data_IF_695249859559
#
_entry.id   IF_695249859559
#
_cell.length_a   1.000
_cell.length_b   1.000
_cell.length_c   1.000
_cell.angle_alpha   90.00
_cell.angle_beta   90.00
_cell.angle_gamma   90.00
#
_symmetry.space_group_name_H-M   'P 1'
#
loop_
_entity.id
_entity.type
_entity.pdbx_description
1 polymer ?
#
# COMPACT_ATOMS: atom_id res chain seq x y z
N UNK A 1 11.55 44.50 -32.05
CA UNK A 1 11.50 44.98 -30.48
C UNK A 1 10.45 44.71 -30.01
N UNK A 2 10.64 43.38 -28.80
CA UNK A 2 10.56 42.87 -27.83
C UNK A 2 10.33 43.16 -26.56
N UNK A 3 10.46 44.62 -25.74
CA UNK A 3 10.43 44.63 -24.77
C UNK A 3 10.00 43.20 -23.62
N UNK A 4 11.52 43.11 -22.57
CA UNK A 4 11.18 42.28 -21.34
C UNK A 4 10.13 43.08 -20.79
N UNK A 5 9.49 41.96 -19.95
CA UNK A 5 8.83 41.85 -18.93
C UNK A 5 9.39 41.81 -17.94
N UNK A 6 9.13 42.54 -16.75
CA UNK A 6 10.09 42.62 -15.36
C UNK A 6 9.11 41.63 -14.89
N UNK A 7 9.58 40.69 -13.89
CA UNK A 7 9.36 39.42 -12.99
C UNK A 7 9.05 40.09 -11.77
N UNK A 8 8.85 41.56 -11.28
CA UNK A 8 9.12 41.84 -10.07
C UNK A 8 7.76 42.45 -9.78
N UNK A 9 6.15 42.23 -11.14
CA UNK A 9 4.90 42.38 -10.88
C UNK A 9 4.24 41.57 -10.89
N UNK A 10 3.61 40.41 -10.21
CA UNK A 10 2.96 39.54 -9.34
C UNK A 10 1.78 40.29 -8.96
N UNK A 11 0.72 40.52 -9.72
CA UNK A 11 -0.35 40.40 -9.62
C UNK A 11 -0.63 41.13 -7.48
N UNK A 12 -1.45 41.96 -7.68
CA UNK A 12 -1.90 42.87 -6.27
C UNK A 12 -3.29 41.75 -5.74
N UNK A 13 -3.18 42.23 -4.53
CA UNK A 13 -3.89 41.03 -3.77
C UNK A 13 -5.84 41.66 -3.69
N UNK A 14 -7.00 40.67 -4.11
CA UNK A 14 -7.90 41.32 -4.13
C UNK A 14 -8.39 40.91 -2.99
N UNK A 15 -8.42 41.74 -1.65
CA UNK A 15 -8.88 40.93 -0.50
C UNK A 15 -10.03 40.89 -0.36
N UNK A 16 -10.66 39.98 -0.06
CA UNK A 16 -11.96 39.54 0.77
C UNK A 16 -12.01 39.48 2.67
N UNK A 17 -12.46 40.63 3.63
CA UNK A 17 -12.67 40.81 4.56
C UNK A 17 -12.95 39.04 5.05
N UNK A 18 -12.28 38.83 6.35
CA UNK A 18 -12.54 37.47 6.84
C UNK A 18 -11.07 36.09 7.55
N UNK A 19 -10.26 36.84 6.68
CA UNK A 19 -9.09 35.54 6.48
C UNK A 19 -8.01 36.85 7.26
N UNK A 20 -7.70 36.36 8.54
CA UNK A 20 -6.38 36.64 9.07
C UNK A 20 -5.33 36.08 8.46
N UNK A 21 -4.40 36.95 8.25
CA UNK A 21 -3.01 36.50 7.62
C UNK A 21 -2.04 36.10 8.71
N UNK A 22 -2.56 34.49 8.74
CA UNK A 22 -1.37 33.91 9.05
C UNK A 22 -0.40 33.39 7.51
N UNK A 23 0.92 34.02 8.04
CA UNK A 23 1.96 33.54 7.02
C UNK A 23 2.39 32.15 7.93
N UNK A 24 1.63 31.08 7.10
CA UNK A 24 2.06 29.52 6.95
C UNK A 24 2.82 29.61 6.45
N UNK A 25 3.91 29.19 6.85
CA UNK A 25 5.14 28.42 5.89
C UNK A 25 4.83 26.84 5.72
N UNK A 26 3.62 26.95 5.02
CA UNK A 26 2.21 25.30 4.91
C UNK A 26 3.42 24.65 4.13
N UNK A 27 4.53 24.06 4.90
CA UNK A 27 5.56 22.94 4.27
C UNK A 27 4.87 21.97 3.40
N UNK A 28 4.69 21.27 2.82
CA UNK A 28 3.98 20.78 2.11
C UNK A 28 4.00 18.92 2.65
N UNK A 29 3.21 18.32 2.39
CA UNK A 29 3.39 17.08 2.61
C UNK A 29 4.09 16.32 1.65
N UNK A 30 5.44 15.41 2.02
CA UNK A 30 5.89 14.73 0.95
C UNK A 30 5.55 13.39 -0.06
N UNK A 31 4.53 13.93 -0.05
CA UNK A 31 3.29 13.09 -1.29
C UNK A 31 2.62 12.46 -0.38
N UNK A 32 1.63 11.29 -0.92
CA UNK A 32 0.80 10.30 -0.05
C UNK A 32 1.21 9.11 -0.51
N UNK A 33 1.50 7.91 1.13
CA UNK A 33 1.68 6.97 1.68
C UNK A 33 1.10 6.36 1.69
N UNK A 34 0.37 4.86 0.71
CA UNK A 34 -0.29 4.19 1.28
C UNK A 34 0.29 3.03 1.43
N UNK A 35 -0.55 2.72 3.01
CA UNK A 35 0.06 1.26 3.24
C UNK A 35 -1.19 -0.07 3.58
N UNK A 36 -0.70 -1.14 2.76
CA UNK A 36 -1.54 -2.12 2.48
C UNK A 36 -0.73 -3.19 2.98
N UNK A 37 -1.24 -3.41 4.40
CA UNK A 37 -1.36 -4.79 5.16
C UNK A 37 -1.59 -6.04 4.32
N UNK A 38 -0.55 -7.14 5.28
CA UNK A 38 -1.40 -8.29 4.19
C UNK A 38 -1.48 -9.27 5.43
N UNK A 39 -1.87 -9.42 6.41
CA UNK A 39 -2.30 -10.59 7.38
C UNK A 39 -3.40 -10.26 7.88
N UNK A 40 -4.20 -10.97 8.67
CA UNK A 40 -5.38 -11.23 9.84
C UNK A 40 -5.27 -10.09 10.58
N UNK A 41 -5.91 -8.91 10.20
CA UNK A 41 -6.29 -7.57 11.21
C UNK A 41 -7.07 -7.19 10.72
N UNK A 42 -8.05 -6.87 11.42
CA UNK A 42 -8.93 -5.62 11.47
C UNK A 42 -8.66 -4.44 12.07
N UNK A 43 -7.28 -3.92 11.87
CA UNK A 43 -6.52 -2.51 12.28
C UNK A 43 -5.33 -2.82 12.95
N UNK A 44 -5.23 -3.75 13.38
CA UNK A 44 -4.27 -3.93 14.62
C UNK A 44 -2.69 -3.26 14.29
N UNK A 45 -2.26 -3.28 13.39
CA UNK A 45 -0.82 -3.24 12.46
C UNK A 45 -0.84 -1.30 11.90
N UNK A 46 -1.93 -0.81 11.62
CA UNK A 46 -2.35 0.50 11.07
C UNK A 46 -1.94 1.52 12.31
N UNK A 47 -2.29 1.58 13.01
CA UNK A 47 -1.66 2.65 13.89
C UNK A 47 -0.23 2.50 14.22
N UNK A 48 0.21 1.67 14.40
CA UNK A 48 1.74 1.39 14.84
C UNK A 48 2.87 1.88 13.80
N UNK A 49 2.15 1.25 12.17
CA UNK A 49 2.97 1.63 10.88
C UNK A 49 2.90 3.15 10.90
N UNK A 50 1.36 3.85 11.05
CA UNK A 50 1.51 5.27 10.60
C UNK A 50 2.17 5.97 12.16
N UNK A 51 1.94 5.50 13.24
CA UNK A 51 3.38 5.92 14.18
C UNK A 51 4.31 6.00 13.72
N UNK A 52 5.09 4.66 13.50
CA UNK A 52 6.46 4.57 12.57
C UNK A 52 6.77 5.75 11.41
N UNK A 53 5.89 5.77 10.64
CA UNK A 53 6.02 6.11 8.98
C UNK A 53 6.69 7.74 9.69
N UNK A 54 5.53 8.00 10.64
CA UNK A 54 4.97 9.45 10.82
C UNK A 54 6.47 9.86 11.24
N UNK A 55 6.66 9.40 12.48
CA UNK A 55 8.21 9.76 13.18
C UNK A 55 9.30 9.62 12.31
N UNK A 56 9.79 8.63 11.20
CA UNK A 56 10.42 8.33 10.29
C UNK A 56 10.49 9.58 9.68
N UNK A 57 9.45 10.03 9.11
CA UNK A 57 9.50 11.11 8.29
C UNK A 57 9.45 12.63 8.63
N UNK A 58 8.93 13.07 10.05
CA UNK A 58 9.38 13.67 10.93
C UNK A 58 10.50 14.12 11.03
N UNK A 59 11.20 12.84 11.48
CA UNK A 59 12.87 12.96 11.86
C UNK A 59 13.50 13.05 9.98
N UNK A 60 13.77 12.96 9.01
CA UNK A 60 13.96 12.83 8.00
C UNK A 60 14.02 14.21 7.33
N UNK A 61 12.81 14.59 7.28
CA UNK A 61 12.22 15.88 6.60
C UNK A 61 12.93 17.29 7.71
N UNK A 62 13.09 16.76 9.09
CA UNK A 62 13.95 17.86 9.95
C UNK A 62 12.80 18.69 10.46
N UNK A 63 11.27 17.97 10.29
CA UNK A 63 9.95 18.65 10.81
C UNK A 63 10.10 18.87 12.20
N UNK A 64 10.62 17.59 13.41
CA UNK A 64 10.79 17.65 14.42
C UNK A 64 11.50 19.01 15.34
N UNK A 65 12.51 19.71 13.97
CA UNK A 65 13.47 20.58 14.65
C UNK A 65 13.25 22.08 14.05
N UNK A 66 12.31 21.81 12.84
CA UNK A 66 11.66 22.90 12.65
C UNK A 66 10.76 23.75 14.03
N UNK A 67 11.05 25.02 14.20
CA UNK A 67 10.78 26.05 15.12
C UNK A 67 8.90 26.32 15.03
N UNK A 68 8.58 25.74 13.75
CA UNK A 68 7.21 26.13 14.07
C UNK A 68 6.26 24.69 14.43
N UNK A 69 5.59 24.23 15.49
CA UNK A 69 4.83 22.77 16.12
C UNK A 69 3.99 22.43 14.84
N UNK A 70 3.59 23.65 13.88
CA UNK A 70 2.94 23.77 13.23
C UNK A 70 3.08 22.79 11.79
N UNK A 71 4.11 22.91 11.29
CA UNK A 71 4.64 22.01 10.23
C UNK A 71 4.98 20.30 10.40
N UNK A 72 4.94 20.14 12.13
CA UNK A 72 5.02 18.35 12.15
C UNK A 72 4.12 18.07 11.74
N UNK A 73 4.57 16.41 11.13
CA UNK A 73 3.41 15.40 10.65
C UNK A 73 3.20 14.70 11.70
N UNK A 74 1.91 14.75 11.89
CA UNK A 74 0.93 13.87 13.16
C UNK A 74 -0.09 12.59 12.48
N UNK A 75 0.22 11.46 13.25
CA UNK A 75 -0.81 10.55 12.75
C UNK A 75 -2.45 11.01 12.70
N UNK A 76 -2.79 10.68 12.02
CA UNK A 76 -4.63 10.66 12.30
C UNK A 76 -5.39 10.11 13.60
N UNK A 77 -6.02 10.58 14.16
CA UNK A 77 -6.57 9.99 15.08
C UNK A 77 -7.92 9.38 14.73
N UNK A 78 -8.14 7.80 14.66
CA UNK A 78 -9.11 7.02 14.36
C UNK A 78 -10.54 6.67 15.45
N UNK A 79 -11.27 6.41 15.62
CA UNK A 79 -12.30 5.90 16.67
C UNK A 79 -11.81 4.18 16.87
N UNK A 80 -12.30 3.60 17.59
CA UNK A 80 -12.12 2.61 18.30
C UNK A 80 -12.71 1.64 17.48
N UNK A 81 -12.32 0.62 16.60
CA UNK A 81 -13.04 -0.32 15.18
C UNK A 81 -13.43 -1.34 16.49
N UNK A 82 -12.97 -1.79 17.47
CA UNK A 82 -13.39 -2.60 18.03
C UNK A 82 -14.20 -2.00 19.95
N UNK A 83 -15.09 -2.63 19.99
CA UNK A 83 -16.10 -2.73 21.12
C UNK A 83 -15.20 -2.83 22.39
N UNK A 84 -15.24 -2.68 23.67
CA UNK A 84 -14.57 -3.54 24.78
C UNK A 84 -14.90 -4.62 25.11
N UNK A 85 -15.88 -5.65 24.29
CA UNK A 85 -16.21 -6.66 24.52
C UNK A 85 -15.37 -7.71 23.09
N UNK A 86 -14.75 -6.89 22.55
CA UNK A 86 -14.08 -7.60 20.97
C UNK A 86 -15.29 -7.14 19.72
N UNK A 87 -16.21 -6.71 20.03
CA UNK A 87 -17.11 -6.80 18.69
C UNK A 87 -16.66 -5.50 17.64
N UNK A 88 -16.77 -5.60 16.65
CA UNK A 88 -16.92 -4.37 15.93
C UNK A 88 -17.76 -3.50 16.15
N UNK A 89 -17.55 -2.14 16.06
CA UNK A 89 -18.07 -0.97 16.46
C UNK A 89 -18.95 -0.58 14.77
N UNK A 90 -19.98 -1.48 15.09
CA UNK A 90 -21.16 -0.74 13.72
C UNK A 90 -21.77 0.67 13.84
N UNK A 91 -21.37 1.38 14.09
CA UNK A 91 -21.51 2.51 14.76
C UNK A 91 -20.53 3.49 13.59
N UNK A 92 -18.82 3.02 13.46
CA UNK A 92 -18.73 3.20 12.24
C UNK A 92 -18.92 3.69 10.78
N UNK A 93 -18.93 4.54 10.32
CA UNK A 93 -18.71 5.13 9.06
C UNK A 93 -17.43 5.63 8.34
N UNK A 94 -17.28 5.99 7.35
CA UNK A 94 -16.29 6.89 6.64
C UNK A 94 -16.47 8.18 7.31
N UNK A 95 -17.85 8.98 7.93
CA UNK A 95 -18.09 9.98 8.35
C UNK A 95 -17.41 10.35 9.33
N UNK A 96 -17.21 9.51 10.30
CA UNK A 96 -17.74 9.06 12.13
C UNK A 96 -16.11 8.71 12.38
N UNK A 97 -15.34 7.62 11.60
CA UNK A 97 -14.33 7.24 11.58
C UNK A 97 -13.11 8.11 11.97
N UNK A 98 -12.25 9.25 11.62
CA UNK A 98 -11.35 9.93 12.08
C UNK A 98 -12.05 10.77 12.70
N UNK A 99 -11.54 10.50 13.43
CA UNK A 99 -11.69 11.47 15.21
C UNK A 99 -10.75 12.87 15.36
N UNK A 100 -9.27 12.80 14.94
CA UNK A 100 -8.57 13.71 14.84
C UNK A 100 -7.87 13.72 13.39
N UNK A 101 -8.34 14.44 12.43
CA UNK A 101 -7.50 15.11 10.66
C UNK A 101 -5.90 14.62 11.25
N UNK A 102 -5.32 14.97 11.85
CA UNK A 102 -4.16 14.98 12.01
C UNK A 102 -3.38 15.28 11.65
N UNK A 103 -2.09 14.97 10.42
CA UNK A 103 -1.71 15.92 9.49
C UNK A 103 -0.30 14.99 9.28
N UNK A 104 -1.17 13.37 8.40
CA UNK A 104 -0.52 12.26 7.79
C UNK A 104 -0.37 12.21 6.57
N UNK A 105 0.20 12.06 6.10
CA UNK A 105 0.41 11.71 4.40
C UNK A 105 -0.41 10.00 4.31
N UNK A 106 -0.59 9.16 5.43
CA UNK A 106 -0.59 7.68 5.87
C UNK A 106 -1.98 7.69 5.08
N UNK A 107 -2.81 6.66 4.29
CA UNK A 107 -3.64 6.50 3.63
C UNK A 107 -3.82 4.62 4.45
N UNK A 108 -4.57 4.36 5.18
CA UNK A 108 -4.64 2.98 5.42
C UNK A 108 -5.62 2.67 4.78
N UNK A 109 -4.78 1.72 3.42
CA UNK A 109 -5.82 0.83 2.89
C UNK A 109 -5.96 -0.59 3.11
N UNK A 110 -7.46 -0.40 3.71
CA UNK A 110 -7.74 -2.21 4.30
C UNK A 110 -8.22 -2.57 3.51
N UNK A 111 -8.31 -3.88 3.39
CA UNK A 111 -9.05 -5.05 2.57
C UNK A 111 -9.07 -6.44 3.38
N UNK A 112 -9.64 -7.57 2.73
CA UNK A 112 -10.15 -8.49 2.96
C UNK A 112 -10.95 -9.49 2.42
N UNK A 113 -11.68 -10.20 3.12
CA UNK A 113 -13.04 -11.45 2.88
C UNK A 113 -13.96 -10.97 3.42
N UNK A 114 -15.18 -10.91 2.54
CA UNK A 114 -16.55 -11.58 3.07
C UNK A 114 -17.21 -11.97 2.64
N UNK A 115 -17.52 -13.66 3.64
CA UNK A 115 -18.73 -14.20 2.68
C UNK A 115 -19.63 -14.26 2.82
N UNK A 116 -20.11 -14.71 1.47
CA UNK A 116 -21.28 -14.43 0.43
C UNK A 116 -22.39 -15.62 0.66
N UNK A 117 -23.00 -15.42 -0.49
CA UNK A 117 -24.49 -16.04 -0.32
C UNK A 117 -25.46 -16.78 0.89
N UNK A 118 -24.98 -15.70 2.27
CA UNK A 118 -26.42 -15.78 3.30
C UNK A 118 -27.34 -15.34 2.82
N UNK A 119 -27.32 -13.97 1.95
CA UNK A 119 -27.92 -12.97 1.69
C UNK A 119 -29.19 -13.40 0.52
N UNK A 120 -29.08 -14.97 -0.08
CA UNK A 120 -29.68 -15.76 -0.89
C UNK A 120 -30.11 -15.18 -2.27
N UNK A 121 -28.66 -14.87 -2.83
CA UNK A 121 -28.46 -14.72 -3.81
C UNK A 121 -28.63 -16.39 -4.42
N UNK A 122 -29.25 -16.31 -6.07
CA UNK A 122 -29.40 -17.31 -6.90
C UNK A 122 -28.14 -18.09 -7.14
N UNK A 123 -27.69 -19.12 -7.12
CA UNK A 123 -26.82 -20.23 -7.73
C UNK A 123 -25.23 -19.76 -6.62
N UNK A 124 -25.52 -18.71 -5.46
CA UNK A 124 -24.66 -18.78 -4.87
C UNK A 124 -24.25 -20.24 -3.54
N UNK A 125 -23.04 -20.64 -3.49
CA UNK A 125 -22.68 -21.27 -2.37
C UNK A 125 -22.92 -20.42 -0.84
N UNK A 126 -23.30 -20.79 -0.29
CA UNK A 126 -23.69 -20.26 0.89
C UNK A 126 -21.76 -20.22 2.12
N UNK A 127 -20.87 -19.65 1.73
CA UNK A 127 -19.91 -19.83 1.99
C UNK A 127 -19.55 -19.60 3.74
N UNK A 128 -20.49 -18.80 4.35
CA UNK A 128 -20.87 -19.07 5.58
C UNK A 128 -20.80 -20.71 6.18
N UNK A 129 -22.13 -21.24 5.66
CA UNK A 129 -22.07 -22.27 5.85
C UNK A 129 -21.14 -23.58 5.37
N UNK A 130 -20.15 -23.25 4.07
CA UNK A 130 -19.23 -24.56 3.61
C UNK A 130 -17.78 -23.73 4.46
N UNK A 131 -17.46 -22.64 4.49
CA UNK A 131 -16.01 -22.61 5.50
C UNK A 131 -16.28 -21.79 6.92
N UNK A 132 -17.46 -21.74 7.68
CA UNK A 132 -18.02 -21.49 9.15
C UNK A 132 -16.83 -22.49 9.59
N UNK A 133 -16.44 -21.77 10.79
CA UNK A 133 -15.58 -22.74 11.83
C UNK A 133 -14.27 -23.27 11.19
N UNK A 134 -14.11 -23.13 10.24
CA UNK A 134 -12.77 -23.36 9.36
C UNK A 134 -12.20 -22.15 8.97
N UNK A 135 -12.60 -20.85 8.73
CA UNK A 135 -11.98 -20.06 8.59
C UNK A 135 -12.20 -18.61 10.19
N UNK A 136 -11.51 -17.85 10.93
CA UNK A 136 -12.44 -16.94 11.59
C UNK A 136 -13.12 -15.99 10.63
N UNK A 137 -14.37 -15.72 11.02
CA UNK A 137 -14.96 -14.57 10.46
C UNK A 137 -15.46 -13.98 11.81
N UNK A 138 -15.45 -12.41 11.84
CA UNK A 138 -16.26 -11.40 12.72
C UNK A 138 -17.85 -11.72 12.75
N UNK A 139 -18.61 -11.03 13.15
CA UNK A 139 -19.93 -11.20 13.16
C UNK A 139 -20.82 -10.24 12.25
N UNK A 140 -19.74 -9.94 11.31
CA UNK A 140 -20.23 -9.59 9.77
C UNK A 140 -20.08 -10.35 8.82
N UNK A 141 -19.22 -11.31 8.99
CA UNK A 141 -19.05 -12.72 8.21
C UNK A 141 -17.79 -12.66 7.36
N UNK A 142 -17.09 -11.76 8.12
CA UNK A 142 -15.87 -10.77 7.25
C UNK A 142 -14.33 -10.89 7.86
N UNK A 143 -13.33 -10.85 7.52
CA UNK A 143 -12.12 -10.83 7.88
C UNK A 143 -10.91 -9.95 7.24
N UNK A 144 -10.04 -9.00 8.08
CA UNK A 144 -9.47 -8.25 7.39
C UNK A 144 -7.93 -8.75 6.82
N UNK A 145 -7.58 -8.87 5.72
CA UNK A 145 -6.64 -9.57 5.23
C UNK A 145 -7.08 -10.60 4.22
N UNK A 146 -8.21 -11.55 5.10
CA UNK A 146 -8.65 -12.53 4.72
C UNK A 146 -8.05 -14.09 5.15
N UNK A 147 -8.61 -15.01 5.03
CA UNK A 147 -8.11 -15.82 5.44
C UNK A 147 -6.27 -16.03 5.38
N UNK A 148 -5.66 -16.53 6.82
CA UNK A 148 -4.12 -16.36 6.78
C UNK A 148 -4.00 -17.63 5.72
N UNK A 149 -4.29 -18.77 5.57
CA UNK A 149 -4.00 -19.99 4.86
C UNK A 149 -4.47 -19.75 3.47
N UNK A 150 -4.67 -19.06 2.68
CA UNK A 150 -5.14 -18.66 1.40
C UNK A 150 -4.22 -17.76 0.78
N UNK A 151 -3.65 -17.62 1.57
CA UNK A 151 -2.17 -16.99 0.73
C UNK A 151 -1.82 -17.27 -0.18
N UNK A 152 -1.23 -16.28 -1.18
CA UNK A 152 -0.48 -17.24 -2.59
C UNK A 152 0.96 -16.46 -3.07
N UNK A 153 1.43 -17.17 -4.09
CA UNK A 153 2.58 -16.71 -4.34
C UNK A 153 2.84 -16.21 -5.60
N UNK A 154 1.70 -16.71 -6.30
CA UNK A 154 1.64 -15.85 -7.86
C UNK A 154 0.59 -15.01 -7.81
N UNK A 155 0.49 -14.41 -9.25
CA UNK A 155 -0.48 -13.71 -9.01
C UNK A 155 -1.78 -13.73 -9.85
N UNK A 156 -1.46 -14.73 -10.61
CA UNK A 156 -2.78 -15.80 -11.26
C UNK A 156 -3.50 -16.67 -10.61
N UNK A 157 -2.69 -16.83 -9.35
CA UNK A 157 -3.88 -17.95 -8.48
C UNK A 157 -4.55 -16.78 -7.14
N UNK A 158 -4.18 -15.74 -7.62
CA UNK A 158 -5.56 -14.54 -7.36
C UNK A 158 -6.65 -15.05 -8.12
N UNK A 159 -7.08 -15.45 -8.65
CA UNK A 159 -8.11 -16.37 -9.23
C UNK A 159 -8.97 -17.42 -9.44
N UNK A 160 -8.04 -18.00 -8.09
CA UNK A 160 -8.05 -19.51 -7.85
C UNK A 160 -8.84 -19.42 -7.11
N UNK A 161 -9.59 -20.71 -7.07
CA UNK A 161 -10.51 -21.38 -6.09
C UNK A 161 -10.11 -21.54 -4.56
N UNK A 162 -9.19 -20.91 -4.17
CA UNK A 162 -8.75 -21.28 -2.83
C UNK A 162 -7.64 -22.25 -2.87
N UNK A 163 -7.81 -22.25 -1.22
CA UNK A 163 -6.97 -23.45 -0.25
C UNK A 163 -7.90 -24.99 -0.77
N UNK A 164 -7.30 -26.48 -1.36
CA UNK A 164 -8.35 -27.30 -1.67
C UNK A 164 -7.89 -28.34 -0.14
N UNK A 165 -8.57 -29.26 0.36
CA UNK A 165 -8.72 -29.50 1.24
C UNK A 165 -7.35 -31.46 1.09
N UNK A 166 -8.26 -31.58 -0.39
CA UNK A 166 -7.16 -32.47 -0.42
C UNK A 166 -5.89 -32.42 -0.60
N UNK A 167 -5.30 -31.54 -1.21
CA UNK A 167 -3.99 -31.61 -1.69
C UNK A 167 -2.78 -31.27 0.04
N UNK A 168 -4.28 -30.68 0.97
CA UNK A 168 -3.74 -30.57 1.83
C UNK A 168 -3.61 -31.79 2.57
N UNK A 169 -4.61 -32.19 3.02
CA UNK A 169 -4.73 -33.78 3.50
C UNK A 169 -3.09 -34.65 3.34
N UNK A 170 -2.87 -34.75 2.05
CA UNK A 170 -1.87 -35.49 1.88
C UNK A 170 -0.66 -34.89 2.17
N UNK A 171 -0.76 -33.72 2.52
CA UNK A 171 0.68 -32.94 3.01
C UNK A 171 0.99 -33.00 4.54
N UNK A 172 -0.26 -32.74 4.89
CA UNK A 172 -0.37 -32.78 6.29
C UNK A 172 0.01 -34.03 6.76
N UNK A 173 -0.19 -34.87 6.05
CA UNK A 173 -0.07 -36.65 6.65
C UNK A 173 1.61 -36.32 6.44
N UNK A 174 2.12 -35.93 5.76
CA UNK A 174 3.77 -36.39 5.22
C UNK A 174 4.26 -35.34 5.70
N UNK A 175 4.03 -34.32 5.96
CA UNK A 175 5.41 -33.07 6.27
C UNK A 175 5.47 -32.56 7.88
N UNK A 176 3.79 -32.20 8.33
CA UNK A 176 3.76 -31.30 9.65
C UNK A 176 2.65 -32.25 10.60
N UNK A 177 2.96 -33.13 11.18
CA UNK A 177 1.92 -33.68 12.23
C UNK A 177 2.26 -33.01 13.64
N UNK A 178 1.84 -31.29 13.28
CA UNK A 178 1.46 -31.00 14.61
C UNK A 178 0.44 -30.17 14.80
N UNK A 179 -0.23 -31.05 16.86
CA UNK A 179 -1.28 -30.79 16.90
C UNK A 179 -1.59 -29.37 17.05
N UNK A 180 -3.07 -29.12 17.45
CA UNK A 180 -3.10 -27.98 17.20
C UNK A 180 -3.07 -26.23 16.03
N UNK A 181 -2.28 -26.80 14.80
CA UNK A 181 -2.62 -26.34 13.96
C UNK A 181 -3.46 -26.69 12.38
N UNK A 182 -4.93 -27.10 12.55
CA UNK A 182 -5.23 -27.17 11.33
C UNK A 182 -5.23 -26.47 10.51
N UNK A 183 -5.20 -26.73 9.06
CA UNK A 183 -5.40 -25.79 8.07
C UNK A 183 -6.35 -26.29 7.71
N UNK A 184 -7.90 -25.53 6.97
CA UNK A 184 -8.77 -26.11 6.48
C UNK A 184 -9.07 -24.92 5.17
N UNK A 185 -9.75 -25.84 4.22
CA UNK A 185 -10.47 -25.30 3.22
C UNK A 185 -10.70 -23.97 3.17
N UNK A 186 -10.09 -23.17 2.22
CA UNK A 186 -10.39 -21.99 2.37
C UNK A 186 -11.04 -21.07 0.57
N UNK A 187 -12.01 -20.19 0.68
CA UNK A 187 -13.18 -19.72 -0.15
C UNK A 187 -11.88 -18.84 -1.50
N UNK A 188 -12.60 -19.15 -2.64
CA UNK A 188 -12.20 -18.28 -3.91
C UNK A 188 -11.52 -17.05 -3.80
N UNK A 189 -10.46 -16.87 -4.12
CA UNK A 189 -9.15 -15.72 -3.93
C UNK A 189 -9.69 -14.57 -5.11
N UNK A 190 -10.92 -14.32 -5.21
CA UNK A 190 -11.18 -13.37 -6.20
C UNK A 190 -11.58 -12.04 -5.28
N UNK A 191 -11.65 -12.21 -3.89
CA UNK A 191 -11.50 -10.63 -3.42
C UNK A 191 -10.05 -9.78 -2.87
N UNK A 192 -8.96 -11.00 -3.72
CA UNK A 192 -7.52 -10.50 -3.79
C UNK A 192 -7.87 -9.34 -4.88
N UNK A 193 -8.26 -9.75 -5.92
CA UNK A 193 -8.23 -9.22 -7.08
C UNK A 193 -9.37 -8.13 -7.62
N UNK A 194 -10.27 -7.96 -6.83
CA UNK A 194 -11.12 -7.20 -6.43
C UNK A 194 -10.10 -5.80 -5.65
N UNK A 195 -9.85 -6.02 -4.35
CA UNK A 195 -8.91 -5.35 -3.56
C UNK A 195 -7.68 -4.87 -4.68
N UNK A 196 -7.38 -5.16 -5.77
CA UNK A 196 -6.21 -4.99 -6.52
C UNK A 196 -6.57 -3.85 -6.86
N UNK A 197 -7.95 -4.07 -7.89
CA UNK A 197 -8.89 -3.41 -8.35
C UNK A 197 -8.80 -1.70 -7.38
N UNK A 198 -9.82 -2.22 -6.63
CA UNK A 198 -10.13 -0.73 -5.36
C UNK A 198 -8.93 -0.26 -5.23
N UNK A 199 -7.51 -0.73 -5.07
CA UNK A 199 -6.13 0.15 -5.30
C UNK A 199 -5.73 0.66 -6.56
N UNK A 200 -5.89 0.03 -7.11
CA UNK A 200 -5.80 0.84 -9.07
C UNK A 200 -6.51 2.57 -9.31
N UNK A 201 -7.87 2.08 -8.58
CA UNK A 201 -8.71 2.81 -8.38
C UNK A 201 -8.52 4.44 -7.83
N UNK A 202 -8.00 3.59 -6.23
CA UNK A 202 -7.57 4.86 -5.45
C UNK A 202 -6.62 5.77 -6.53
N UNK A 203 -5.44 4.98 -6.43
CA UNK A 203 -4.09 5.22 -7.01
C UNK A 203 -4.95 6.22 -8.38
N UNK A 204 -5.28 6.22 -9.27
CA UNK A 204 -6.18 6.97 -10.60
C UNK A 204 -6.60 8.30 -9.86
N UNK A 205 -7.66 7.71 -8.36
CA UNK A 205 -8.41 8.80 -8.09
C UNK A 205 -7.33 9.61 -7.69
N UNK A 206 -6.20 9.63 -6.57
CA UNK A 206 -5.35 10.37 -6.60
C UNK A 206 -4.61 11.25 -7.86
N UNK A 207 -4.50 10.42 -8.57
CA UNK A 207 -3.70 11.26 -10.21
C UNK A 207 -4.33 12.46 -10.66
N UNK A 208 -6.51 12.05 -10.36
CA UNK A 208 -7.13 12.61 -11.19
C UNK A 208 -7.14 14.04 -10.47
N UNK A 209 -7.29 13.86 -9.41
CA UNK A 209 -6.87 15.25 -8.35
C UNK A 209 -5.78 16.19 -8.20
N UNK A 210 -4.28 15.32 -8.52
CA UNK A 210 -3.31 15.84 -8.70
C UNK A 210 -2.06 14.96 -9.21
N UNK A 211 -1.86 15.02 -10.97
CA UNK A 211 -1.34 13.97 -11.17
C UNK A 211 0.03 13.77 -11.19
N UNK A 212 1.16 14.82 -10.71
CA UNK A 212 2.33 14.84 -10.41
C UNK A 212 2.68 14.70 -8.96
N UNK A 213 1.26 14.41 -8.01
CA UNK A 213 1.68 13.84 -6.45
C UNK A 213 2.56 12.62 -6.13
N UNK A 214 3.71 12.78 -5.60
CA UNK A 214 4.08 11.59 -5.52
C UNK A 214 3.50 10.54 -4.43
N UNK A 215 3.27 9.39 -4.95
CA UNK A 215 2.98 8.03 -4.88
C UNK A 215 3.96 7.19 -3.74
N UNK A 216 3.88 7.02 -2.88
CA UNK A 216 4.58 5.59 -2.43
C UNK A 216 3.68 4.83 -1.55
N UNK A 217 3.72 3.27 -2.41
CA UNK A 217 3.00 2.27 -1.45
C UNK A 217 4.08 1.38 -0.56
N UNK A 218 3.54 1.55 0.49
CA UNK A 218 4.42 0.68 1.39
C UNK A 218 3.79 -1.18 1.57
N UNK A 219 4.26 -2.00 1.16
CA UNK A 219 3.35 -3.20 1.40
C UNK A 219 4.06 -4.76 2.19
N UNK A 220 2.97 -5.06 2.85
CA UNK A 220 3.83 -6.08 4.04
C UNK A 220 2.54 -7.61 3.80
N UNK A 221 4.05 -8.77 3.46
CA UNK A 221 3.08 -9.96 3.71
C UNK A 221 2.13 -10.19 2.18
N UNK A 222 1.11 -10.87 2.49
CA UNK A 222 -0.28 -10.77 1.17
C UNK A 222 -0.56 -9.61 0.68
N UNK A 223 -0.05 -8.43 1.24
CA UNK A 223 -0.35 -7.18 0.96
C UNK A 223 0.73 -6.70 -0.39
N UNK A 224 1.68 -7.13 -0.55
CA UNK A 224 2.75 -7.41 -1.51
C UNK A 224 1.46 -7.89 -2.77
N UNK A 225 0.79 -8.75 -3.11
CA UNK A 225 0.25 -9.28 -3.82
C UNK A 225 -0.67 -8.85 -4.36
N UNK A 226 -1.33 -8.09 -3.26
CA UNK A 226 -2.51 -6.95 -3.79
C UNK A 226 -2.28 -5.85 -4.24
N UNK A 227 -0.80 -5.23 -4.11
CA UNK A 227 0.13 -4.33 -4.75
C UNK A 227 0.74 -4.47 -6.17
N UNK A 228 1.18 -5.35 -6.15
CA UNK A 228 2.09 -5.73 -7.19
C UNK A 228 0.42 -6.02 -8.33
N UNK A 229 -0.42 -6.83 -7.87
CA UNK A 229 -1.38 -6.95 -9.09
C UNK A 229 -2.19 -5.49 -9.27
N UNK A 230 -2.54 -4.52 -8.26
CA UNK A 230 -3.01 -3.48 -9.35
C UNK A 230 -1.62 -2.49 -9.57
N UNK A 231 -0.56 -2.74 -9.62
CA UNK A 231 0.25 -1.72 -10.14
C UNK A 231 0.69 -2.31 -11.74
N UNK A 232 0.14 -3.90 -11.76
CA UNK A 232 0.00 -3.96 -13.47
C UNK A 232 -1.57 -3.86 -13.58
N UNK A 233 -2.21 -3.79 -13.23
CA UNK A 233 -3.59 -3.40 -13.40
C UNK A 233 -3.51 -1.91 -14.10
N UNK A 234 -3.19 -1.40 -13.37
CA UNK A 234 -3.10 0.23 -13.68
C UNK A 234 -2.09 1.05 -14.31
N UNK A 235 -1.17 -0.09 -14.94
CA UNK A 235 0.06 0.03 -15.71
C UNK A 235 -0.52 1.12 -16.68
N UNK A 236 -1.70 0.43 -17.73
CA UNK A 236 -1.69 1.37 -18.70
C UNK A 236 -2.58 2.62 -18.56
N UNK A 237 -3.39 3.04 -17.90
CA UNK A 237 -3.98 4.09 -17.54
C UNK A 237 -3.46 5.27 -16.57
N UNK A 238 -1.93 5.01 -16.35
CA UNK A 238 -1.11 5.50 -15.43
C UNK A 238 -1.14 5.20 -13.96
N UNK A 239 -2.20 4.60 -13.71
CA UNK A 239 -2.72 4.57 -12.31
C UNK A 239 -1.73 3.37 -11.65
N UNK A 240 -0.66 4.06 -11.41
CA UNK A 240 0.90 3.25 -11.02
C UNK A 240 1.84 4.46 -9.67
N UNK A 241 1.64 3.69 -8.36
CA UNK A 241 2.46 4.39 -7.56
C UNK A 241 4.13 4.76 -8.00
N UNK A 242 4.65 6.05 -8.09
CA UNK A 242 6.33 6.51 -8.07
C UNK A 242 7.22 5.29 -7.04
N UNK A 243 6.74 4.93 -6.10
CA UNK A 243 7.67 3.86 -5.04
C UNK A 243 6.94 2.88 -4.49
N UNK A 244 7.98 1.52 -4.59
CA UNK A 244 6.92 1.01 -4.13
C UNK A 244 8.17 0.18 -2.87
N UNK A 245 8.00 -0.19 -1.38
CA UNK A 245 8.43 -0.78 -0.44
C UNK A 245 7.78 -1.72 -0.02
N UNK A 246 8.06 -3.19 -0.47
CA UNK A 246 7.87 -4.29 -0.57
C UNK A 246 8.38 -5.14 1.32
N UNK A 247 8.38 -5.52 1.99
CA UNK A 247 8.56 -5.89 3.14
C UNK A 247 7.99 -7.45 2.91
N UNK A 248 8.47 -8.53 3.16
CA UNK A 248 8.19 -9.86 3.16
C UNK A 248 7.18 -10.49 2.14
N UNK A 249 7.51 -10.14 0.92
CA UNK A 249 7.04 -10.47 -0.39
C UNK A 249 6.51 -11.84 -0.33
N UNK A 250 5.73 -12.38 -0.36
CA UNK A 250 5.31 -13.66 -0.64
C UNK A 250 5.60 -14.19 -2.28
N UNK A 251 5.62 -13.01 -2.90
CA UNK A 251 5.77 -13.19 -4.16
C UNK A 251 7.03 -14.17 -4.40
N UNK A 252 6.48 -15.46 -5.11
CA UNK A 252 8.11 -15.93 -5.45
C UNK A 252 8.54 -16.05 -6.90
N UNK A 253 9.53 -15.87 -7.37
CA UNK A 253 10.59 -15.66 -8.03
C UNK A 253 10.92 -17.18 -8.80
N UNK A 254 10.58 -18.10 -8.38
CA UNK A 254 10.76 -19.77 -8.52
C UNK A 254 9.44 -20.72 -8.44
N UNK A 255 9.41 -21.39 -9.33
CA UNK A 255 7.79 -22.59 -9.43
C UNK A 255 8.19 -23.52 -8.63
N UNK A 256 7.84 -23.43 -7.37
CA UNK A 256 8.21 -24.56 -6.22
C UNK A 256 7.63 -25.49 -6.28
N UNK A 257 7.94 -26.95 -6.79
CA UNK A 257 6.71 -27.99 -6.56
C UNK A 257 5.71 -28.23 -5.95
N UNK A 258 5.98 -27.64 -4.78
CA UNK A 258 4.70 -27.53 -3.44
C UNK A 258 3.68 -26.83 -4.65
N UNK A 259 3.98 -25.61 -4.73
CA UNK A 259 3.02 -24.34 -4.97
C UNK A 259 2.46 -25.36 -7.02
N UNK A 260 3.12 -25.90 -7.13
CA UNK A 260 2.44 -26.42 -8.69
C UNK A 260 1.80 -27.80 -8.21
N UNK A 261 1.91 -28.75 -7.27
CA UNK A 261 1.44 -29.23 -6.58
C UNK A 261 -0.19 -28.76 -6.04
N UNK A 262 -0.28 -27.78 -5.10
CA UNK A 262 -1.56 -27.15 -4.33
C UNK A 262 -2.01 -26.24 -5.50
N UNK A 263 -1.82 -25.85 -6.31
CA UNK A 263 -2.43 -25.41 -7.79
C UNK A 263 -2.23 -26.37 -8.81
N UNK A 264 -2.19 -27.70 -9.00
CA UNK A 264 -2.30 -28.43 -10.57
C UNK A 264 -3.77 -28.30 -11.31
N UNK A 265 -4.47 -28.38 -10.24
CA UNK A 265 -6.05 -28.28 -11.13
C UNK A 265 -6.71 -26.72 -10.73
N UNK A 266 -5.70 -25.79 -10.32
CA UNK A 266 -5.95 -24.71 -10.60
C UNK A 266 -6.19 -24.35 -11.99
N UNK A 267 -7.63 -23.88 -12.10
CA UNK A 267 -8.08 -23.18 -13.82
C UNK A 267 -7.43 -21.93 -13.42
N UNK A 268 -6.63 -21.45 -14.94
CA UNK A 268 -6.41 -20.31 -15.06
C UNK A 268 -8.01 -19.23 -15.22
N UNK A 269 -8.05 -18.30 -15.50
CA UNK A 269 -9.09 -17.36 -15.83
C UNK A 269 -9.95 -17.99 -17.52
N UNK A 270 -8.73 -18.16 -18.20
CA UNK A 270 -9.00 -18.93 -19.73
C UNK A 270 -9.03 -20.13 -19.66
N UNK A 271 -9.87 -20.96 -18.79
CA UNK A 271 -9.52 -22.51 -18.76
C UNK A 271 -8.28 -23.45 -18.87
N UNK A 272 -6.87 -22.54 -19.15
CA UNK A 272 -5.85 -23.06 -18.87
C UNK A 272 -5.49 -23.61 -17.78
N UNK A 273 -4.78 -24.90 -17.77
CA UNK A 273 -3.96 -25.82 -16.57
C UNK A 273 -2.84 -25.93 -15.90
N UNK A 274 -2.38 -26.19 -14.84
CA UNK A 274 -0.84 -26.00 -14.55
C UNK A 274 -0.64 -24.72 -13.71
N UNK A 275 0.53 -25.51 -12.71
CA UNK A 275 0.73 -23.98 -11.90
C UNK A 275 2.11 -23.47 -12.85
N UNK A 276 1.91 -22.06 -11.99
CA UNK A 276 2.63 -20.39 -12.88
C UNK A 276 4.31 -21.21 -13.14
N UNK A 277 5.03 -21.29 -14.07
CA UNK A 277 6.61 -21.69 -14.36
C UNK A 277 6.99 -20.49 -14.16
N UNK A 278 8.45 -20.56 -13.49
CA UNK A 278 9.81 -19.51 -13.03
C UNK A 278 9.33 -18.62 -14.13
N UNK A 279 9.78 -19.07 -15.30
CA UNK A 279 9.89 -17.97 -16.40
C UNK A 279 8.90 -17.10 -16.10
N UNK A 280 7.39 -17.45 -16.23
CA UNK A 280 6.39 -16.47 -16.26
C UNK A 280 6.41 -15.56 -15.05
N UNK A 281 7.17 -16.04 -13.61
CA UNK A 281 7.14 -15.77 -12.39
C UNK A 281 8.38 -14.03 -12.46
N UNK A 282 9.35 -14.96 -13.23
CA UNK A 282 10.42 -13.88 -13.58
C UNK A 282 9.73 -12.36 -14.04
N UNK A 283 8.98 -13.08 -15.76
CA UNK A 283 8.92 -12.26 -16.46
C UNK A 283 7.66 -10.91 -15.77
N UNK A 284 6.82 -11.59 -15.33
CA UNK A 284 6.14 -10.79 -14.57
C UNK A 284 6.47 -9.65 -13.77
N UNK A 285 7.53 -10.38 -12.55
CA UNK A 285 8.09 -9.45 -11.77
C UNK A 285 8.95 -8.36 -12.59
N UNK A 286 9.44 -8.90 -13.79
CA UNK A 286 10.76 -7.74 -14.38
C UNK A 286 9.70 -6.45 -15.23
N UNK A 287 8.04 -7.28 -15.54
CA UNK A 287 7.35 -6.36 -16.25
C UNK A 287 7.00 -4.99 -15.08
N UNK A 288 6.42 -5.49 -13.85
CA UNK A 288 6.28 -4.98 -12.75
C UNK A 288 7.55 -3.76 -12.53
N UNK A 289 8.79 -3.81 -12.47
CA UNK A 289 9.98 -3.10 -12.31
C UNK A 289 10.05 -2.22 -13.32
N UNK A 290 9.64 -2.90 -14.54
CA UNK A 290 9.59 -1.90 -15.66
C UNK A 290 8.41 -0.62 -15.78
N UNK A 291 7.22 -1.02 -15.39
CA UNK A 291 6.59 0.07 -15.06
C UNK A 291 6.26 1.07 -14.04
N UNK A 292 7.25 0.32 -13.09
CA UNK A 292 7.50 1.53 -12.04
C UNK A 292 8.39 2.37 -12.41
N UNK A 293 10.06 2.06 -13.16
CA UNK A 293 10.66 2.65 -13.65
C UNK A 293 10.50 3.63 -14.23
N UNK A 294 9.50 3.94 -15.61
CA UNK A 294 8.87 4.54 -16.21
C UNK A 294 8.02 6.09 -15.45
N UNK A 295 7.82 5.70 -13.82
CA UNK A 295 7.82 6.84 -12.94
C UNK A 295 9.01 7.78 -12.72
N UNK A 296 10.01 7.57 -12.44
CA UNK A 296 11.12 8.33 -12.29
C UNK A 296 11.16 9.57 -12.57
N UNK A 297 10.30 9.98 -13.91
CA UNK A 297 10.78 11.22 -14.44
C UNK A 297 9.12 11.96 -14.03
N UNK A 298 8.07 11.16 -13.63
CA UNK A 298 6.52 11.26 -13.90
C UNK A 298 7.08 12.02 -12.46
N UNK A 299 6.66 13.57 -12.22
CA UNK A 299 6.57 14.46 -10.64
C UNK A 299 7.36 15.89 -10.84
N UNK A 300 6.79 16.31 -9.88
CA UNK A 300 7.54 17.49 -9.46
C UNK A 300 9.06 17.72 -9.49
N UNK A 301 10.05 18.66 -10.12
CA UNK A 301 11.51 19.06 -10.24
C UNK A 301 11.51 19.09 -8.92
N UNK A 302 12.68 18.52 -8.75
CA UNK A 302 13.82 18.19 -7.59
C UNK A 302 13.85 19.82 -6.89
N UNK A 303 14.10 20.92 -8.00
CA UNK A 303 14.64 22.24 -7.31
C UNK A 303 12.88 22.52 -7.14
N UNK A 304 12.15 22.49 -7.73
CA UNK A 304 10.83 22.81 -7.00
C UNK A 304 10.35 22.35 -5.58
N UNK A 305 10.67 20.62 -5.58
CA UNK A 305 10.67 20.30 -4.18
C UNK A 305 11.70 20.74 -3.17
N UNK A 306 12.94 21.03 -3.70
CA UNK A 306 13.74 21.38 -2.39
C UNK A 306 13.67 22.72 -1.86
N UNK A 307 13.09 23.74 -2.90
CA UNK A 307 12.59 25.04 -2.73
C UNK A 307 11.36 25.02 -1.69
N UNK A 308 10.51 24.28 -1.85
CA UNK A 308 9.43 24.55 -0.93
C UNK A 308 9.61 22.77 0.73
N UNK A 309 10.68 22.08 0.62
CA UNK A 309 10.51 21.70 1.89
C UNK A 309 11.77 22.31 2.59
N UNK A 310 13.07 23.59 1.71
CA UNK A 310 14.01 23.49 2.15
C UNK A 310 13.63 24.56 3.69
N UNK A 311 14.59 24.18 4.96
CA UNK A 311 14.15 24.50 6.02
C UNK A 311 15.40 24.77 6.85
N UNK A 312 16.43 25.86 7.74
CA UNK A 312 17.42 25.99 8.39
C UNK A 312 17.33 25.38 9.79
N UNK A 313 18.21 24.37 9.70
CA UNK A 313 18.19 24.45 11.07
C UNK A 313 19.04 24.75 11.84
N UNK A 314 18.06 25.37 13.40
CA UNK A 314 18.54 26.33 14.07
C UNK A 314 19.77 26.13 14.65
N UNK A 315 20.06 24.55 15.04
CA UNK A 315 21.22 24.52 15.80
C UNK A 315 22.64 24.33 14.94
N UNK A 316 22.42 24.39 13.53
CA UNK A 316 23.66 23.92 13.02
C UNK A 316 23.92 25.16 11.95
N UNK A 317 22.60 25.66 11.51
CA UNK A 317 22.52 26.56 10.41
C UNK A 317 22.63 26.07 8.98
N UNK A 318 22.38 25.02 8.97
CA UNK A 318 22.07 24.41 7.56
C UNK A 318 21.32 24.17 7.12
N UNK A 319 20.54 24.02 5.71
CA UNK A 319 20.03 23.57 5.48
C UNK A 319 19.44 21.65 5.73
N UNK A 320 18.43 21.79 6.87
CA UNK A 320 18.48 20.29 7.21
C UNK A 320 17.33 19.10 6.40
N UNK A 321 16.69 20.05 5.15
CA UNK A 321 16.40 19.54 4.14
C UNK A 321 16.65 19.53 2.80
N UNK A 322 17.69 18.47 2.23
CA UNK A 322 18.14 18.22 0.40
C UNK A 322 17.45 17.04 -0.27
N UNK A 323 16.92 16.95 -1.17
CA UNK A 323 16.68 16.11 -2.12
C UNK A 323 17.62 15.68 -3.05
N UNK A 324 18.61 14.79 -2.64
CA UNK A 324 19.32 14.41 -4.62
C UNK A 324 18.69 13.61 -5.43
N UNK A 325 19.40 13.23 -6.69
CA UNK A 325 18.81 13.02 -7.66
C UNK A 325 19.02 11.31 -6.95
N UNK A 326 18.09 10.26 -7.61
CA UNK A 326 18.72 8.61 -6.73
C UNK A 326 19.92 8.67 -7.86
N UNK A 327 21.13 8.02 -7.18
CA UNK A 327 22.56 7.72 -7.87
C UNK A 327 22.73 6.54 -8.59
N UNK A 328 23.43 6.80 -9.44
CA UNK A 328 23.55 5.85 -10.88
C UNK A 328 24.90 4.91 -10.29
N UNK A 329 25.35 3.47 -11.18
CA UNK A 329 26.29 2.93 -11.27
C UNK A 329 26.72 2.13 -9.92
N UNK A 330 27.59 2.28 -9.10
CA UNK A 330 27.75 1.92 -8.04
C UNK A 330 27.57 2.51 -6.73
N UNK A 331 26.82 3.41 -6.90
CA UNK A 331 26.75 4.90 -5.63
C UNK A 331 25.04 4.00 -5.19
N UNK A 332 24.55 3.38 -6.07
CA UNK A 332 22.90 2.66 -5.54
C UNK A 332 23.60 1.68 -4.44
N UNK A 333 24.72 0.83 -4.53
CA UNK A 333 24.75 0.23 -3.13
C UNK A 333 25.17 0.35 -2.41
N UNK A 334 24.97 2.21 -1.90
CA UNK A 334 25.73 2.44 -0.51
C UNK A 334 24.56 3.44 -0.10
N UNK A 335 24.56 2.71 0.89
CA UNK A 335 23.64 3.69 2.25
C UNK A 335 23.71 4.72 2.23
N UNK A 336 22.89 6.21 1.98
CA UNK A 336 22.76 7.32 2.03
C UNK A 336 23.66 7.93 2.90
N UNK A 337 24.58 8.87 3.46
CA UNK A 337 24.37 9.27 4.28
C UNK A 337 23.25 10.07 4.91
N UNK A 338 23.37 10.34 6.63
CA UNK A 338 22.15 11.03 7.16
C UNK A 338 21.77 12.46 6.66
N UNK A 339 20.68 12.65 6.43
CA UNK A 339 20.66 14.04 5.30
C UNK A 339 20.63 14.31 4.07
N UNK A 340 21.11 13.04 3.48
CA UNK A 340 21.24 13.33 2.11
C UNK A 340 20.32 12.29 1.52
N UNK A 341 18.99 12.79 1.85
CA UNK A 341 17.68 11.54 1.04
C UNK A 341 18.25 11.99 -0.47
N UNK A 342 17.15 10.52 -0.96
CA UNK A 342 17.48 10.59 -2.36
C UNK A 342 15.45 10.25 -3.22
N UNK A 343 15.80 11.08 -4.34
CA UNK A 343 14.60 10.85 -5.14
C UNK A 343 14.15 9.43 -5.22
N UNK A 344 13.29 8.61 -4.72
CA UNK A 344 13.26 7.55 -5.21
C UNK A 344 11.70 7.37 -6.07
N UNK A 345 11.11 8.11 -6.52
CA UNK A 345 10.74 7.98 -7.59
C UNK A 345 10.83 7.03 -8.88
N UNK A 346 10.16 5.78 -9.59
CA UNK A 346 10.88 4.62 -10.46
C UNK A 346 11.51 3.61 -9.77
N UNK A 347 11.21 3.44 -8.36
CA UNK A 347 11.84 2.93 -7.36
C UNK A 347 11.19 1.66 -6.53
N UNK A 348 11.53 0.29 -6.60
CA UNK A 348 11.08 -0.20 -5.68
C UNK A 348 12.15 -0.88 -4.85
N UNK A 349 11.97 -1.13 -3.56
CA UNK A 349 12.98 -1.49 -2.40
C UNK A 349 11.79 -2.76 -1.73
N UNK A 350 13.26 -4.14 -1.23
CA UNK A 350 12.75 -4.87 -0.86
C UNK A 350 13.38 -5.18 0.62
N UNK A 351 12.29 -5.55 1.79
CA UNK A 351 12.69 -5.37 2.59
C UNK A 351 12.56 -7.06 3.55
#
# INVERSE_FOLDING_TARGET
>A
MYSKIDPTKIRVPVSMPGMDRTHVDATHLPGIVIFVHGVNSDGEWFESSEKGLIAGLNQRMGLDRARATDAQLRPVGYAAELLADGRLNRQLSGDNFITDEGRSPVIRFRWGYKASGSDGTKDAINEKTEYGGRIYLNELDAWGGGPFQNGTSALPYMWGEGLDDRVFWWLYANMFPVDGREVYASPPRAYFVHAAHRLTELIKAIRGKQADCPITVVCHSQGNMVTLAAALMGEKEGAIADTYVLCNPPYSLESLTMDQMVNHDSRGATGEFGGITTFARQETFKNFLSAVKQRATAGQPLDVINRYHAFIDPATGENGFKLAAFPSGDAIKQKPPKGQDRDNRGRVFLY
#
